data_IF_558804072123
#
_entry.id   IF_558804072123
#
_cell.length_a   1.000
_cell.length_b   1.000
_cell.length_c   1.000
_cell.angle_alpha   90.00
_cell.angle_beta   90.00
_cell.angle_gamma   90.00
#
_symmetry.space_group_name_H-M   'P 1'
#
loop_
_entity.id
_entity.type
_entity.pdbx_description
1 polymer ?
#
# COMPACT_ATOMS: atom_id res chain seq x y z
N UNK A 1 -42.27 -50.08 -18.07
CA UNK A 1 -43.01 -49.16 -18.55
C UNK A 1 -42.70 -48.42 -16.82
N UNK A 2 -41.38 -48.08 -16.46
CA UNK A 2 -40.85 -46.61 -16.18
C UNK A 2 -40.99 -46.07 -15.07
N UNK A 3 -40.02 -46.40 -14.42
CA UNK A 3 -39.52 -45.78 -13.32
C UNK A 3 -39.75 -44.13 -12.90
N UNK A 4 -39.92 -43.52 -11.97
CA UNK A 4 -40.17 -42.60 -12.21
C UNK A 4 -40.19 -41.94 -10.42
N UNK A 5 -38.58 -42.22 -9.81
CA UNK A 5 -38.08 -41.59 -8.86
C UNK A 5 -37.90 -39.78 -8.94
N UNK A 6 -39.00 -38.99 -8.46
CA UNK A 6 -38.75 -37.65 -8.29
C UNK A 6 -37.63 -37.42 -7.52
N UNK A 7 -36.34 -37.38 -7.93
CA UNK A 7 -35.49 -36.54 -6.96
C UNK A 7 -35.47 -35.35 -7.41
N UNK A 8 -36.05 -34.13 -5.78
CA UNK A 8 -36.90 -33.52 -5.44
C UNK A 8 -34.45 -32.95 -4.84
N UNK A 9 -34.35 -32.50 -5.94
CA UNK A 9 -32.77 -31.32 -5.76
C UNK A 9 -33.13 -30.01 -5.25
N UNK A 10 -32.96 -30.10 -3.55
CA UNK A 10 -33.14 -28.95 -2.80
C UNK A 10 -31.91 -28.15 -3.37
N UNK A 11 -32.38 -27.19 -4.20
CA UNK A 11 -31.04 -26.11 -4.68
C UNK A 11 -30.92 -25.23 -2.95
N UNK A 12 -30.33 -25.01 -2.22
CA UNK A 12 -29.59 -24.57 -0.87
C UNK A 12 -29.45 -22.98 -1.87
N UNK A 13 -30.78 -22.23 -1.43
CA UNK A 13 -30.63 -20.58 -1.78
C UNK A 13 -29.58 -20.19 -1.03
N UNK A 14 -28.55 -19.68 -1.18
CA UNK A 14 -27.31 -18.87 -0.56
C UNK A 14 -28.26 -17.52 0.45
N UNK A 15 -27.98 -17.99 1.80
CA UNK A 15 -29.08 -16.76 2.52
C UNK A 15 -28.17 -15.74 2.36
N UNK A 16 -28.23 -14.16 1.77
CA UNK A 16 -28.45 -12.84 1.75
C UNK A 16 -28.07 -12.63 3.26
N UNK A 17 -26.63 -12.29 3.95
CA UNK A 17 -26.08 -12.31 4.97
C UNK A 17 -26.62 -10.59 4.89
N UNK A 18 -26.89 -10.46 6.82
CA UNK A 18 -27.38 -9.24 6.62
C UNK A 18 -26.18 -7.78 6.63
N UNK A 19 -26.51 -6.83 7.11
CA UNK A 19 -25.41 -5.60 6.73
C UNK A 19 -24.46 -5.80 7.87
N UNK A 20 -24.84 -6.19 9.15
CA UNK A 20 -24.29 -6.09 10.74
C UNK A 20 -23.33 -7.64 10.69
N UNK A 21 -24.16 -8.17 9.89
CA UNK A 21 -22.59 -10.02 9.55
C UNK A 21 -21.94 -9.70 8.73
N UNK A 22 -21.80 -8.66 7.88
CA UNK A 22 -20.82 -8.36 6.38
C UNK A 22 -20.08 -7.70 7.38
N UNK A 23 -20.26 -6.64 8.23
CA UNK A 23 -19.14 -5.67 8.77
C UNK A 23 -18.73 -6.23 9.63
N UNK A 24 -19.27 -7.62 10.86
CA UNK A 24 -18.28 -8.51 12.43
C UNK A 24 -17.42 -9.26 11.05
N UNK A 25 -17.89 -9.62 9.73
CA UNK A 25 -17.02 -10.88 9.19
C UNK A 25 -16.12 -9.79 8.24
N UNK A 26 -15.93 -8.83 8.05
CA UNK A 26 -14.82 -8.08 7.20
C UNK A 26 -13.88 -7.47 8.17
N UNK A 27 -14.77 -7.07 9.78
CA UNK A 27 -13.87 -6.97 11.25
C UNK A 27 -13.06 -7.89 11.50
N UNK A 28 -13.46 -9.31 11.31
CA UNK A 28 -12.94 -10.78 12.07
C UNK A 28 -11.60 -10.52 10.28
N UNK A 29 -12.36 -10.41 9.10
CA UNK A 29 -10.89 -10.59 8.13
C UNK A 29 -9.66 -10.02 8.03
N UNK A 30 -9.98 -8.26 8.27
CA UNK A 30 -9.18 -7.40 7.90
C UNK A 30 -8.28 -7.52 9.53
N UNK A 31 -8.86 -7.68 10.45
CA UNK A 31 -8.30 -8.00 11.80
C UNK A 31 -7.10 -9.00 12.27
N UNK A 32 -7.48 -9.88 11.55
CA UNK A 32 -6.37 -11.30 11.17
C UNK A 32 -5.57 -10.83 9.96
N UNK A 33 -5.53 -10.04 8.98
CA UNK A 33 -4.30 -9.24 8.24
C UNK A 33 -3.54 -8.77 8.75
N UNK A 34 -4.55 -7.58 9.78
CA UNK A 34 -3.66 -6.16 10.41
C UNK A 34 -2.77 -7.65 11.58
N UNK A 35 -3.30 -8.30 12.21
CA UNK A 35 -2.14 -8.76 13.26
C UNK A 35 -0.90 -9.31 12.34
N UNK A 36 -1.08 -10.23 11.08
CA UNK A 36 -0.39 -10.71 10.22
C UNK A 36 0.88 -10.05 10.29
N UNK A 37 0.34 -8.47 9.82
CA UNK A 37 1.32 -7.10 9.46
C UNK A 37 2.13 -7.13 10.88
N UNK A 38 1.24 -7.18 11.55
CA UNK A 38 2.23 -6.20 13.10
C UNK A 38 2.91 -7.09 13.46
N UNK A 39 3.10 -8.55 13.21
CA UNK A 39 4.19 -9.50 13.92
C UNK A 39 5.25 -9.52 12.49
N UNK A 40 5.13 -9.10 11.57
CA UNK A 40 5.97 -9.19 10.25
C UNK A 40 6.65 -7.75 10.79
N UNK A 41 5.32 -6.72 10.75
CA UNK A 41 6.60 -5.40 11.55
C UNK A 41 7.52 -5.32 12.60
N UNK A 42 6.91 -5.69 13.55
CA UNK A 42 7.84 -6.33 14.84
C UNK A 42 9.00 -6.68 14.18
N UNK A 43 9.25 -7.66 13.42
CA UNK A 43 10.28 -8.23 12.74
C UNK A 43 11.06 -7.41 12.34
N UNK A 44 10.50 -6.84 11.06
CA UNK A 44 11.15 -5.97 10.18
C UNK A 44 11.94 -4.49 10.93
N UNK A 45 11.37 -3.83 11.71
CA UNK A 45 11.68 -3.38 12.70
C UNK A 45 13.24 -3.32 13.17
N UNK A 46 13.82 -4.48 13.45
CA UNK A 46 14.79 -5.10 13.94
C UNK A 46 16.08 -4.58 12.60
N UNK A 47 15.91 -4.75 11.60
CA UNK A 47 16.51 -4.78 10.12
C UNK A 47 17.56 -3.34 10.07
N UNK A 48 18.28 -3.70 9.92
CA UNK A 48 19.32 -2.59 9.85
C UNK A 48 19.36 -1.90 8.36
N UNK A 49 19.85 -1.08 8.19
CA UNK A 49 19.67 0.24 7.19
C UNK A 49 20.44 -0.76 6.07
N UNK A 50 20.98 -1.55 6.06
CA UNK A 50 21.81 -1.94 4.69
C UNK A 50 21.07 -3.30 4.26
N UNK A 51 20.20 -3.74 5.27
CA UNK A 51 19.09 -4.94 4.85
C UNK A 51 18.13 -4.06 4.37
N UNK A 52 17.56 -3.12 4.95
CA UNK A 52 16.34 -2.46 4.50
C UNK A 52 16.54 -1.78 3.23
N UNK A 53 17.69 -1.36 2.71
CA UNK A 53 18.26 -1.03 1.38
C UNK A 53 18.38 -1.87 0.22
N UNK A 54 18.83 -3.14 0.71
CA UNK A 54 18.65 -4.08 0.00
C UNK A 54 17.56 -4.87 -0.67
N UNK A 55 16.61 -4.17 0.11
CA UNK A 55 15.07 -4.66 0.08
C UNK A 55 14.40 -3.54 -0.88
N UNK A 56 14.60 -2.75 -0.91
CA UNK A 56 14.14 -1.11 -1.27
C UNK A 56 14.49 -1.43 -3.10
N UNK A 57 15.67 -1.63 -2.83
CA UNK A 57 16.52 -1.85 -4.24
C UNK A 57 16.16 -3.04 -5.11
N UNK A 58 15.71 -4.02 -4.71
CA UNK A 58 15.92 -5.74 -5.45
C UNK A 58 13.84 -5.32 -6.03
N UNK A 59 13.07 -4.59 -5.07
CA UNK A 59 11.92 -4.06 -5.29
C UNK A 59 11.78 -3.30 -6.20
N UNK A 60 12.80 -2.00 -6.36
CA UNK A 60 12.44 -1.10 -7.31
C UNK A 60 12.62 -1.66 -8.25
N UNK A 61 14.01 -2.43 -9.00
CA UNK A 61 14.21 -2.98 -10.02
C UNK A 61 13.25 -3.74 -10.36
N UNK A 62 12.53 -4.74 -9.48
CA UNK A 62 11.02 -5.59 -9.86
C UNK A 62 9.85 -4.88 -10.51
N UNK A 63 9.66 -3.68 -9.97
CA UNK A 63 8.71 -2.89 -10.99
C UNK A 63 8.91 -2.04 -11.61
N UNK A 64 10.18 -1.54 -11.56
CA UNK A 64 10.64 -1.22 -13.21
C UNK A 64 10.72 -2.39 -14.11
N UNK A 65 11.22 -3.19 -14.10
CA UNK A 65 11.09 -4.29 -15.28
C UNK A 65 9.70 -5.00 -15.65
N UNK A 66 8.92 -5.21 -14.76
CA UNK A 66 7.53 -5.04 -14.60
C UNK A 66 6.78 -3.98 -15.30
N UNK A 67 6.97 -2.68 -15.42
CA UNK A 67 6.83 -1.56 -15.31
C UNK A 67 5.84 -1.62 -16.76
N UNK A 68 6.44 -1.92 -17.84
CA UNK A 68 5.21 -1.91 -19.06
C UNK A 68 3.87 -3.18 -19.42
N UNK A 69 4.23 -4.87 -18.79
CA UNK A 69 3.67 -5.27 -18.52
C UNK A 69 2.10 -5.01 -17.64
N UNK A 70 2.63 -4.54 -16.47
CA UNK A 70 1.58 -3.34 -15.87
C UNK A 70 0.74 -2.46 -16.23
N UNK A 71 1.30 -1.63 -17.14
CA UNK A 71 0.74 -0.40 -17.62
C UNK A 71 -0.17 -1.75 -18.84
N UNK A 72 -0.19 -2.31 -19.56
CA UNK A 72 -1.18 -2.92 -20.25
C UNK A 72 -2.26 -3.65 -19.52
N UNK A 73 -2.24 -4.29 -18.47
CA UNK A 73 -3.06 -4.63 -18.03
C UNK A 73 -3.90 -3.82 -16.98
N UNK A 74 -3.37 -2.45 -16.28
CA UNK A 74 -4.04 -1.75 -15.98
C UNK A 74 -4.94 -0.68 -17.02
N UNK A 75 -4.33 -0.77 -18.39
CA UNK A 75 -5.48 0.01 -19.29
C UNK A 75 -6.28 -1.42 -19.73
N UNK A 76 -6.18 -2.62 -19.53
CA UNK A 76 -7.14 -3.57 -19.74
C UNK A 76 -8.29 -3.87 -18.83
N UNK A 77 -8.03 -3.83 -17.45
CA UNK A 77 -8.55 -3.53 -16.53
C UNK A 77 -9.28 -2.61 -16.14
N UNK A 78 -8.89 -1.46 -16.39
CA UNK A 78 -9.54 -0.14 -15.96
C UNK A 78 -10.25 0.57 -17.35
N UNK A 79 -10.21 0.40 -18.41
CA UNK A 79 -10.01 0.81 -19.94
C UNK A 79 -9.60 2.12 -19.84
N UNK A 80 -9.15 2.89 -18.81
CA UNK A 80 -8.52 4.36 -18.82
C UNK A 80 -6.78 4.41 -19.10
N UNK A 81 -6.93 6.05 -20.17
CA UNK A 81 -5.17 6.15 -20.18
C UNK A 81 -4.44 5.57 -21.29
N UNK A 82 -3.20 5.90 -21.58
CA UNK A 82 -2.95 5.49 -22.75
C UNK A 82 -1.37 4.66 -21.81
N UNK A 83 -1.35 3.63 -23.03
CA UNK A 83 0.08 2.46 -22.04
C UNK A 83 1.10 3.01 -21.64
N UNK A 84 1.45 4.12 -22.83
CA UNK A 84 2.33 4.58 -22.49
C UNK A 84 3.61 5.43 -21.24
N UNK A 85 1.63 6.49 -21.37
CA UNK A 85 2.04 7.53 -20.21
C UNK A 85 1.32 6.45 -18.81
N UNK A 86 1.14 5.25 -19.12
CA UNK A 86 0.68 4.53 -17.99
C UNK A 86 2.88 3.78 -17.24
N UNK A 87 3.15 3.44 -18.41
CA UNK A 87 4.75 2.40 -18.18
C UNK A 87 5.93 4.11 -17.99
N UNK A 88 5.57 4.91 -18.31
CA UNK A 88 6.04 6.27 -17.89
C UNK A 88 5.93 6.42 -16.18
N UNK A 89 4.72 6.40 -15.81
CA UNK A 89 4.26 6.54 -14.63
C UNK A 89 4.44 5.62 -13.63
N UNK A 90 5.15 4.23 -14.07
CA UNK A 90 4.94 3.21 -13.66
C UNK A 90 6.91 3.06 -12.98
N UNK A 91 7.78 3.27 -14.24
CA UNK A 91 8.80 3.91 -14.23
C UNK A 91 9.43 5.18 -12.89
N UNK A 92 8.66 6.02 -13.06
CA UNK A 92 8.57 7.18 -12.15
C UNK A 92 8.62 6.44 -10.77
N UNK A 93 7.49 5.51 -10.49
CA UNK A 93 7.01 5.26 -9.53
C UNK A 93 7.98 4.51 -8.65
N UNK A 94 8.62 3.97 -9.60
CA UNK A 94 10.20 2.93 -9.17
C UNK A 94 10.92 3.61 -9.33
N UNK A 95 11.68 3.99 -10.28
CA UNK A 95 13.31 4.28 -10.35
C UNK A 95 13.30 5.55 -9.63
N UNK A 96 12.64 6.59 -9.79
CA UNK A 96 12.74 8.39 -9.40
C UNK A 96 12.53 8.05 -7.83
N UNK A 97 11.63 7.35 -7.42
CA UNK A 97 11.31 7.27 -5.70
C UNK A 97 12.37 6.42 -5.09
N UNK A 98 13.06 5.89 -6.08
CA UNK A 98 14.22 4.52 -4.70
C UNK A 98 15.15 6.05 -5.43
N UNK A 99 15.53 6.59 -6.59
CA UNK A 99 16.81 7.59 -6.52
C UNK A 99 16.20 8.73 -5.41
N UNK A 100 15.13 9.06 -4.98
CA UNK A 100 14.99 9.95 -4.05
C UNK A 100 15.25 9.37 -2.77
N UNK A 101 14.85 8.38 -2.40
CA UNK A 101 15.43 7.83 -1.11
C UNK A 101 15.99 7.12 -0.85
N UNK A 102 17.21 6.65 -1.45
CA UNK A 102 17.81 5.16 -1.93
C UNK A 102 19.26 6.38 -0.51
N UNK A 103 19.73 7.25 -0.51
CA UNK A 103 20.77 7.86 0.91
C UNK A 103 19.89 8.30 2.15
N UNK A 104 18.79 8.28 2.22
CA UNK A 104 17.81 8.24 3.63
C UNK A 104 18.10 7.53 4.47
N UNK A 105 18.14 8.41 5.73
CA UNK A 105 18.69 7.45 6.77
C UNK A 105 17.09 7.01 7.30
N UNK A 106 16.49 5.89 7.22
CA UNK A 106 15.26 5.71 7.93
C UNK A 106 15.40 4.42 9.55
N UNK A 107 16.87 4.34 10.04
CA UNK A 107 17.14 3.22 10.79
C UNK A 107 18.12 4.56 12.15
N UNK A 108 18.15 4.29 13.31
CA UNK A 108 18.45 4.96 13.94
C UNK A 108 18.38 6.32 14.08
N UNK A 109 19.80 6.48 14.91
CA UNK A 109 19.64 8.33 14.75
C UNK A 109 20.08 8.62 13.49
N UNK A 110 19.07 9.78 13.09
CA UNK A 110 19.24 9.86 11.52
C UNK A 110 19.42 11.48 11.48
N UNK A 111 19.90 12.39 12.63
CA UNK A 111 20.37 13.60 13.21
C UNK A 111 20.88 13.59 14.21
N UNK A 112 22.43 14.39 14.89
CA UNK A 112 22.65 15.26 16.12
C UNK A 112 22.94 16.39 16.23
N UNK A 113 22.28 17.48 16.60
CA UNK A 113 22.62 18.59 16.58
C UNK A 113 23.35 18.98 18.01
N UNK A 114 24.54 19.18 17.90
CA UNK A 114 25.58 19.45 19.04
C UNK A 114 24.88 20.98 19.48
N UNK A 115 24.75 21.63 18.56
CA UNK A 115 24.21 23.03 18.90
C UNK A 115 23.10 23.41 19.83
N UNK A 116 22.17 22.81 18.85
CA UNK A 116 20.46 22.83 20.08
C UNK A 116 20.44 21.64 20.65
N UNK A 117 21.72 20.55 20.82
CA UNK A 117 21.63 19.81 21.94
C UNK A 117 20.60 18.55 21.72
N UNK A 118 20.22 18.34 20.46
CA UNK A 118 18.96 17.04 20.01
C UNK A 118 19.15 16.20 19.15
N UNK A 119 18.82 15.08 19.44
CA UNK A 119 19.17 13.77 18.61
C UNK A 119 17.97 13.36 17.95
N UNK A 120 17.45 13.28 16.65
CA UNK A 120 16.79 12.56 15.95
C UNK A 120 16.99 11.55 15.72
N UNK A 121 15.65 10.48 16.18
CA UNK A 121 15.83 9.02 15.94
C UNK A 121 14.66 8.22 14.91
N UNK A 122 14.72 7.78 13.96
CA UNK A 122 13.80 7.29 13.42
C UNK A 122 13.20 5.69 13.48
N UNK A 123 11.60 6.29 14.15
CA UNK A 123 10.97 4.86 14.07
C UNK A 123 10.05 4.63 13.45
N UNK A 124 10.25 2.88 13.25
CA UNK A 124 8.25 3.01 12.16
C UNK A 124 7.16 3.53 12.62
N UNK A 125 6.20 3.96 12.03
CA UNK A 125 4.98 3.93 12.43
C UNK A 125 3.99 2.94 12.98
N UNK A 126 4.24 1.51 12.40
CA UNK A 126 3.57 0.35 12.73
C UNK A 126 3.17 -0.06 11.26
N UNK A 127 1.72 -0.80 11.60
CA UNK A 127 1.28 -1.05 9.89
C UNK A 127 0.16 0.63 9.44
N UNK A 128 0.51 0.34 7.89
CA UNK A 128 0.15 1.42 7.37
C UNK A 128 -0.89 1.21 6.22
N UNK A 129 -2.37 1.69 5.92
CA UNK A 129 -3.62 1.46 5.38
C UNK A 129 -3.38 1.58 3.79
N UNK A 130 -2.97 1.61 2.81
CA UNK A 130 -2.93 1.73 1.49
C UNK A 130 -4.13 1.59 0.35
N UNK A 131 -5.02 2.58 0.48
CA UNK A 131 -5.86 3.03 -0.70
C UNK A 131 -5.77 3.46 -1.97
N UNK A 132 -6.28 2.94 -2.97
CA UNK A 132 -5.35 3.20 -4.15
C UNK A 132 -6.73 3.06 -5.03
N UNK A 133 -6.65 4.45 -5.89
CA UNK A 133 -7.70 4.99 -6.93
C UNK A 133 -7.56 4.10 -7.95
N UNK A 134 -8.86 4.21 -8.99
CA UNK A 134 -8.55 3.80 -10.27
C UNK A 134 -7.76 4.15 -11.06
N UNK A 135 -7.15 5.56 -11.25
CA UNK A 135 -6.84 6.23 -12.11
C UNK A 135 -5.00 6.14 -12.15
N UNK A 136 -4.40 5.61 -11.26
CA UNK A 136 -3.05 5.12 -11.34
C UNK A 136 -2.98 3.92 -10.49
N UNK A 137 -3.67 3.10 -10.40
CA UNK A 137 -3.29 1.58 -9.61
C UNK A 137 -2.11 0.75 -9.32
N UNK A 138 -1.18 0.70 -10.52
CA UNK A 138 0.13 0.17 -10.37
C UNK A 138 0.82 1.28 -9.76
N UNK A 139 1.44 1.97 -10.63
CA UNK A 139 2.03 3.05 -9.90
C UNK A 139 2.15 3.62 -8.75
N UNK A 140 0.78 3.78 -7.99
CA UNK A 140 0.22 4.45 -6.79
C UNK A 140 0.93 2.90 -5.80
N UNK A 141 0.63 1.84 -6.15
CA UNK A 141 0.55 0.55 -5.14
C UNK A 141 2.45 0.67 -5.22
N UNK A 142 3.16 0.53 -6.16
CA UNK A 142 4.37 0.61 -6.42
C UNK A 142 4.97 1.77 -5.44
N UNK A 143 4.82 2.54 -5.62
CA UNK A 143 5.39 3.78 -4.76
C UNK A 143 4.92 4.17 -3.47
N UNK A 144 3.78 3.50 -3.08
CA UNK A 144 3.51 3.38 -1.57
C UNK A 144 3.97 2.10 -0.86
N UNK A 145 4.42 1.39 -1.31
CA UNK A 145 5.64 0.07 -0.93
C UNK A 145 6.61 0.49 -0.70
N UNK A 146 7.51 1.28 -1.83
CA UNK A 146 9.10 1.35 -1.56
C UNK A 146 8.81 2.41 -0.34
N UNK A 147 7.73 3.36 -0.19
CA UNK A 147 8.23 4.45 0.70
C UNK A 147 7.95 3.59 2.23
N UNK A 148 6.95 2.82 2.28
CA UNK A 148 6.20 2.05 3.51
C UNK A 148 7.51 0.91 3.82
N UNK A 149 8.21 0.45 3.18
CA UNK A 149 9.11 -0.24 3.33
C UNK A 149 10.57 0.59 3.78
N UNK A 150 11.01 1.02 3.14
CA UNK A 150 12.04 2.03 3.21
C UNK A 150 11.79 2.53 4.66
N UNK A 151 10.84 2.72 5.46
CA UNK A 151 10.64 3.06 6.41
C UNK A 151 10.42 2.13 7.52
N UNK A 152 10.64 1.05 7.00
CA UNK A 152 10.66 -0.40 7.97
C UNK A 152 9.37 -0.58 8.49
N UNK A 153 8.32 0.34 7.63
CA UNK A 153 6.93 -0.10 7.95
C UNK A 153 6.27 -1.32 7.65
N UNK A 154 4.85 -2.04 7.72
CA UNK A 154 3.75 -2.96 6.90
C UNK A 154 2.98 -2.06 6.39
N UNK A 155 2.27 -2.51 4.96
CA UNK A 155 1.75 -1.99 4.65
C UNK A 155 -0.01 -3.11 4.02
N UNK A 156 -0.81 -2.50 3.97
CA UNK A 156 -2.24 -3.43 3.87
C UNK A 156 -2.88 -2.86 2.98
N UNK A 157 -3.08 -3.12 1.63
CA UNK A 157 -4.11 -2.28 0.55
C UNK A 157 -5.47 -2.34 0.49
N UNK A 158 -6.22 -1.67 0.28
CA UNK A 158 -7.52 -1.41 -0.21
C UNK A 158 -7.45 -1.14 -1.67
N UNK A 159 -7.86 -1.55 -2.46
CA UNK A 159 -7.55 -1.33 -4.29
C UNK A 159 -9.21 -1.04 -4.54
N UNK A 160 -9.22 -0.48 -5.32
CA UNK A 160 -10.90 -0.14 -5.88
C UNK A 160 -11.34 -1.13 -6.81
N UNK A 161 -12.68 -1.80 -6.91
CA UNK A 161 -12.90 -3.13 -7.53
C UNK A 161 -12.83 -2.86 -9.04
N UNK A 162 -12.75 -1.87 -9.75
CA UNK A 162 -12.53 -1.90 -11.07
C UNK A 162 -10.90 -1.40 -11.28
N UNK A 163 -9.99 -1.61 -10.63
CA UNK A 163 -8.39 -1.81 -10.49
C UNK A 163 -7.80 -2.42 -9.54
N UNK A 164 -8.50 -3.90 -9.09
CA UNK A 164 -8.05 -4.86 -8.22
C UNK A 164 -6.84 -5.71 -8.88
N UNK A 165 -6.97 -6.21 -10.07
CA UNK A 165 -6.26 -7.35 -10.30
C UNK A 165 -4.57 -6.83 -10.52
N UNK A 166 -5.20 -5.91 -11.60
CA UNK A 166 -3.65 -5.22 -12.15
C UNK A 166 -3.32 -4.46 -10.20
N UNK A 167 -3.56 -3.90 -9.77
CA UNK A 167 -2.82 -3.65 -8.07
C UNK A 167 -2.29 -4.83 -7.42
N UNK A 168 -2.87 -5.81 -7.51
CA UNK A 168 -2.87 -6.90 -6.51
C UNK A 168 -1.45 -7.75 -7.72
N UNK A 169 -1.65 -7.76 -8.64
CA UNK A 169 -0.14 -8.26 -9.45
C UNK A 169 0.86 -7.44 -9.16
N UNK A 170 0.90 -6.04 -9.21
CA UNK A 170 2.15 -5.13 -9.19
C UNK A 170 1.83 -5.35 -7.59
N UNK A 171 1.66 -5.52 -6.62
CA UNK A 171 2.01 -5.73 -5.25
C UNK A 171 2.24 -6.95 -4.99
N UNK A 172 1.97 -8.11 -5.85
CA UNK A 172 2.71 -9.49 -5.90
C UNK A 172 3.95 -9.31 -6.51
N UNK A 173 4.45 -8.71 -7.16
CA UNK A 173 5.60 -8.92 -7.76
C UNK A 173 6.47 -7.88 -6.73
N UNK A 174 6.51 -6.98 -6.27
CA UNK A 174 6.97 -6.57 -5.13
C UNK A 174 7.61 -6.99 -4.11
N UNK A 175 6.42 -7.73 -3.45
CA UNK A 175 6.06 -8.27 -2.50
C UNK A 175 7.26 -9.91 -2.66
N UNK A 176 7.29 -10.71 -4.04
CA UNK A 176 8.14 -11.79 -3.88
C UNK A 176 9.46 -11.18 -3.82
N UNK A 177 9.41 -9.86 -4.68
CA UNK A 177 10.77 -9.42 -4.63
C UNK A 177 11.51 -9.28 -3.45
N UNK A 178 11.03 -8.56 -2.48
CA UNK A 178 11.24 -8.28 -1.05
C UNK A 178 10.93 -9.26 -0.11
N UNK A 179 10.53 -10.85 -0.34
CA UNK A 179 10.72 -11.90 0.11
C UNK A 179 12.07 -12.44 -0.73
N UNK A 180 12.11 -12.57 -1.81
CA UNK A 180 13.64 -12.85 -2.11
C UNK A 180 14.90 -12.09 -1.59
N UNK A 181 14.61 -10.86 -1.24
CA UNK A 181 15.66 -9.73 -0.90
C UNK A 181 15.97 -10.02 0.96
N UNK A 182 14.80 -10.72 1.37
CA UNK A 182 15.01 -11.35 2.63
C UNK A 182 14.03 -10.86 4.24
N UNK A 183 12.97 -9.99 3.40
CA UNK A 183 11.98 -9.26 4.04
C UNK A 183 11.39 -10.20 4.62
N UNK A 184 10.54 -10.16 5.60
CA UNK A 184 9.27 -10.73 6.62
C UNK A 184 8.39 -11.05 5.25
N UNK A 185 7.40 -12.11 6.03
CA UNK A 185 6.46 -12.79 5.34
C UNK A 185 5.06 -12.01 5.74
N UNK A 186 3.89 -11.38 4.81
CA UNK A 186 3.18 -10.69 5.59
C UNK A 186 3.23 -9.18 5.32
N UNK A 187 4.35 -8.84 5.15
CA UNK A 187 5.15 -7.19 5.49
C UNK A 187 4.07 -6.31 4.29
N UNK A 188 3.67 -6.87 3.28
CA UNK A 188 2.68 -6.50 2.02
C UNK A 188 1.65 -7.26 2.20
N UNK A 189 0.29 -6.72 2.30
CA UNK A 189 -0.91 -7.46 2.40
C UNK A 189 -1.72 -6.96 1.99
N UNK A 190 -2.87 -7.51 0.73
CA UNK A 190 -4.09 -6.48 0.78
C UNK A 190 -5.27 -6.94 0.63
N UNK A 191 -6.49 -6.27 0.44
CA UNK A 191 -8.01 -7.53 1.12
C UNK A 191 -8.12 -7.78 -0.48
N UNK A 192 -8.30 -9.05 -0.24
CA UNK A 192 -8.59 -9.70 -2.00
C UNK A 192 -10.11 -9.87 -2.58
N UNK A 193 -11.10 -9.14 -1.79
CA UNK A 193 -12.26 -8.95 -2.42
C UNK A 193 -12.84 -7.69 -1.69
N UNK A 194 -12.76 -6.60 -2.69
CA UNK A 194 -12.60 -5.42 -2.50
C UNK A 194 -14.13 -5.28 -2.36
N UNK A 195 -14.27 -4.73 -1.25
CA UNK A 195 -15.54 -4.22 -0.42
C UNK A 195 -15.69 -2.99 0.21
N UNK A 196 -17.20 -2.74 0.40
CA UNK A 196 -16.76 -1.08 1.25
C UNK A 196 -16.88 -1.39 2.64
N UNK A 197 -17.07 -2.02 3.37
CA UNK A 197 -17.23 -2.99 4.50
C UNK A 197 -15.58 -3.03 5.03
N UNK A 198 -14.78 -3.95 4.35
CA UNK A 198 -13.41 -4.66 4.19
C UNK A 198 -12.74 -2.75 4.30
N UNK A 199 -12.81 -2.07 3.53
CA UNK A 199 -12.53 -0.66 3.51
C UNK A 199 -12.61 -0.12 4.72
N UNK A 200 -13.55 -0.34 5.21
CA UNK A 200 -14.28 0.59 6.54
C UNK A 200 -13.39 -0.28 7.43
N UNK A 201 -13.79 -1.19 7.93
CA UNK A 201 -13.08 -1.95 8.56
C UNK A 201 -11.55 -2.09 9.21
N UNK A 202 -10.92 -2.38 7.65
CA UNK A 202 -9.17 -1.68 7.90
C UNK A 202 -9.28 -0.14 8.23
N UNK A 203 -9.68 0.65 8.02
CA UNK A 203 -9.67 2.04 8.20
C UNK A 203 -10.14 2.60 9.72
N UNK A 204 -11.30 1.48 10.19
CA UNK A 204 -11.57 2.15 11.68
C UNK A 204 -10.98 0.97 12.56
N UNK A 205 -9.78 0.48 12.23
CA UNK A 205 -8.86 -0.44 12.92
C UNK A 205 -7.80 0.10 13.94
N UNK A 206 -8.04 0.29 14.96
CA UNK A 206 -7.02 1.04 16.08
C UNK A 206 -5.95 0.65 16.28
N UNK A 207 -5.34 -0.55 15.37
CA UNK A 207 -3.71 -1.29 14.93
C UNK A 207 -3.34 -0.65 13.72
N UNK A 208 -4.15 0.26 12.74
CA UNK A 208 -3.56 0.97 11.88
C UNK A 208 -2.81 2.48 12.41
N UNK A 209 -1.62 2.11 12.30
CA UNK A 209 -1.25 3.46 12.73
C UNK A 209 -1.52 4.91 11.77
N UNK A 210 -1.46 4.91 10.62
CA UNK A 210 -2.05 5.91 9.35
C UNK A 210 -2.45 5.37 8.56
N UNK A 211 -3.37 6.29 7.35
CA UNK A 211 -3.79 5.72 6.11
C UNK A 211 -3.10 6.61 4.80
N UNK A 212 -3.08 6.14 3.99
CA UNK A 212 -2.33 6.55 2.93
C UNK A 212 -3.52 6.53 1.82
N UNK A 213 -4.25 7.78 2.09
CA UNK A 213 -4.73 8.30 0.72
C UNK A 213 -4.76 9.05 -0.37
N UNK A 214 -4.89 9.04 -1.53
CA UNK A 214 -4.55 9.72 -2.45
C UNK A 214 -4.24 9.59 -3.83
N UNK A 215 -4.07 10.13 -4.61
CA UNK A 215 -3.06 9.94 -5.66
C UNK A 215 -1.84 10.83 -5.57
N UNK A 216 -0.84 9.79 -6.11
CA UNK A 216 0.60 10.54 -5.92
C UNK A 216 0.82 11.39 -7.12
N UNK A 217 0.07 11.51 -8.42
CA UNK A 217 -0.54 12.42 -9.27
C UNK A 217 -1.26 13.70 -8.89
N UNK A 218 -0.95 14.77 -8.78
CA UNK A 218 -1.75 15.51 -8.63
C UNK A 218 -1.17 16.71 -9.99
N UNK A 219 -2.77 17.38 -10.37
CA UNK A 219 -2.77 18.48 -11.46
C UNK A 219 -1.28 19.30 -11.23
N UNK A 220 -0.46 19.69 -10.25
CA UNK A 220 0.21 20.65 -10.22
C UNK A 220 1.67 19.88 -10.04
N UNK A 221 2.18 18.83 -10.39
CA UNK A 221 3.40 17.71 -10.63
C UNK A 221 3.87 17.70 -8.72
N UNK A 222 3.48 17.58 -8.04
CA UNK A 222 3.53 17.34 -6.82
C UNK A 222 2.97 16.43 -5.62
N UNK A 223 4.00 15.43 -5.62
CA UNK A 223 3.87 14.36 -4.38
C UNK A 223 2.77 14.74 -3.18
N UNK A 224 1.69 14.70 -3.22
CA UNK A 224 0.67 14.23 -1.86
C UNK A 224 0.15 13.28 -1.50
N UNK A 225 1.23 12.17 -0.51
CA UNK A 225 0.22 11.79 0.15
C UNK A 225 -0.23 12.30 1.45
N UNK A 226 -1.66 11.85 1.21
CA UNK A 226 -2.16 12.43 2.59
C UNK A 226 -2.75 11.40 3.32
N UNK A 227 -1.89 11.67 4.69
CA UNK A 227 -1.86 10.89 5.73
C UNK A 227 -3.14 11.41 6.85
N UNK A 228 -4.04 10.38 6.55
CA UNK A 228 -5.21 10.76 7.54
C UNK A 228 -4.68 9.99 9.30
N UNK A 229 -4.57 10.24 10.21
CA UNK A 229 -4.70 9.85 11.53
C UNK A 229 -5.85 9.44 12.08
N UNK A 230 -6.51 8.70 12.27
CA UNK A 230 -7.75 8.40 13.01
C UNK A 230 -7.00 9.17 14.83
N UNK A 231 -7.42 10.50 14.80
CA UNK A 231 -7.08 10.69 16.32
C UNK A 231 -8.85 10.27 17.25
N UNK A 232 -8.15 9.38 18.03
CA UNK A 232 -9.30 9.19 19.43
C UNK A 232 -9.06 10.01 20.22
N UNK A 233 -10.45 11.10 20.08
CA UNK A 233 -10.30 11.90 21.68
C UNK A 233 -9.81 13.36 20.94
N UNK A 234 -10.64 14.24 20.38
CA UNK A 234 -10.65 15.84 20.99
C UNK A 234 -9.96 16.72 19.81
N UNK A 235 -10.82 17.55 19.66
CA UNK A 235 -10.63 18.07 17.91
C UNK A 235 -9.14 18.95 17.78
N UNK A 236 -8.51 18.50 16.64
CA UNK A 236 -7.68 19.01 16.22
C UNK A 236 -7.19 17.59 15.12
N UNK A 237 -7.09 18.40 13.58
CA UNK A 237 -6.83 17.81 12.88
C UNK A 237 -5.28 17.41 12.80
N UNK A 238 -4.63 16.98 12.48
CA UNK A 238 -3.01 17.19 12.78
C UNK A 238 -2.81 16.55 11.17
N UNK A 239 -1.85 17.34 10.31
CA UNK A 239 -1.45 16.74 8.76
C UNK A 239 -0.29 17.00 9.29
N UNK A 240 0.58 15.38 9.01
CA UNK A 240 1.48 14.73 9.25
C UNK A 240 2.06 14.49 7.74
N UNK A 241 3.02 15.25 7.40
CA UNK A 241 3.00 15.02 5.83
C UNK A 241 4.55 14.22 5.62
N UNK A 242 4.20 12.91 5.41
CA UNK A 242 4.92 11.85 5.35
C UNK A 242 6.55 12.03 4.55
N UNK A 243 5.60 12.92 3.20
CA UNK A 243 6.90 13.23 2.19
C UNK A 243 6.90 15.03 1.82
N UNK A 244 7.26 15.79 1.93
CA UNK A 244 7.22 16.90 0.70
C UNK A 244 8.23 16.76 0.44
N UNK A 245 7.89 16.27 -1.34
CA UNK A 245 8.71 16.41 -2.98
C UNK A 245 9.07 17.92 -2.40
N UNK A 246 10.88 18.49 -2.11
CA UNK A 246 10.69 19.39 -2.91
C UNK A 246 10.49 19.96 -4.45
N UNK A 247 10.58 21.22 -4.51
CA UNK A 247 9.54 22.06 -5.73
C UNK A 247 10.41 21.62 -7.32
N UNK A 248 10.36 20.28 -7.55
CA UNK A 248 10.89 20.20 -9.12
C UNK A 248 9.81 21.25 -9.99
N UNK A 249 9.68 22.21 -10.15
CA UNK A 249 9.18 23.03 -11.48
C UNK A 249 9.53 24.95 -10.62
N UNK A 250 11.15 25.53 -10.70
CA UNK A 250 10.78 26.53 -10.75
C UNK A 250 9.98 27.50 -11.93
N UNK A 251 9.63 28.79 -11.53
CA UNK A 251 9.37 29.60 -12.88
C UNK A 251 10.50 29.58 -13.47
N UNK A 252 10.00 29.00 -14.61
CA UNK A 252 11.33 29.47 -15.56
C UNK A 252 10.78 31.44 -15.75
N UNK A 253 11.47 32.24 -16.54
CA UNK A 253 10.99 33.36 -17.17
C UNK A 253 9.60 33.02 -17.91
#
# INVERSE_FOLDING_TARGET
MVDAKKTQTTVTAAKELSADEKMEEAKRYTGELVNKALVAEEAYATYSQEQVDKIVAAMALAGSEASLALAHEAVDETGRGVVEDKDTKNRFATENVYNSIKHEKTVGIIERNQVEGYIKVAAPLGVLAGIVPTTNPTSTTMFKILVALKTRNAIIFSFHPKAQRCSIHAAQILYDAALKAGAPKNIIQWIDKASLENTTALIRNPKIASILFGNWWSRHGACRAAVWQPVNGGRGRQRCCLYRSHRLFGPGC
#
